data_IF_845473934004
#
_entry.id   IF_845473934004
#
_cell.length_a   1.000
_cell.length_b   1.000
_cell.length_c   1.000
_cell.angle_alpha   90.00
_cell.angle_beta   90.00
_cell.angle_gamma   90.00
#
_symmetry.space_group_name_H-M   'P 1'
#
loop_
_entity.id
_entity.type
_entity.pdbx_description
1 polymer ?
#
# COMPACT_ATOMS: atom_id res chain seq x y z
N UNK A 1 -1.87 7.66 -15.68
CA UNK A 1 -1.15 6.44 -15.42
C UNK A 1 -1.25 5.96 -16.47
N UNK A 2 -0.31 4.84 -16.82
CA UNK A 2 0.05 3.52 -17.89
C UNK A 2 -0.49 2.59 -17.42
N UNK A 3 -2.04 1.97 -18.22
CA UNK A 3 -2.52 0.44 -18.27
C UNK A 3 -1.76 -0.37 -17.66
N UNK A 4 -1.13 -0.67 -18.48
CA UNK A 4 0.50 -1.78 -17.58
C UNK A 4 0.99 -1.53 -16.09
N UNK A 5 1.14 -0.56 -15.85
CA UNK A 5 1.72 -0.27 -14.18
C UNK A 5 -0.26 -0.85 -13.30
N UNK A 6 -1.15 -0.29 -13.87
CA UNK A 6 -2.38 -0.71 -13.21
C UNK A 6 -2.39 -2.04 -12.98
N UNK A 7 -2.68 -2.88 -14.44
CA UNK A 7 -2.94 -4.13 -14.52
C UNK A 7 -1.65 -4.94 -13.50
N UNK A 8 0.00 -4.34 -13.55
CA UNK A 8 1.37 -5.57 -12.62
C UNK A 8 0.33 -5.07 -10.87
N UNK A 9 -0.10 -3.92 -10.81
CA UNK A 9 -0.60 -3.69 -9.24
C UNK A 9 -1.75 -4.44 -8.92
N UNK A 10 -2.77 -4.70 -9.68
CA UNK A 10 -3.78 -5.95 -9.69
C UNK A 10 -3.39 -7.28 -9.24
N UNK A 11 -2.28 -7.52 -10.38
CA UNK A 11 -1.96 -8.91 -10.41
C UNK A 11 -1.47 -8.98 -8.84
N UNK A 12 -0.40 -8.03 -8.82
CA UNK A 12 0.27 -8.59 -7.28
C UNK A 12 -0.83 -8.13 -5.92
N UNK A 13 -1.95 -7.47 -5.96
CA UNK A 13 -2.90 -7.66 -5.21
C UNK A 13 -3.60 -8.65 -5.01
N UNK A 14 -4.00 -9.44 -6.60
CA UNK A 14 -4.76 -10.84 -6.57
C UNK A 14 -3.64 -11.72 -5.87
N UNK A 15 -2.40 -11.75 -5.97
CA UNK A 15 -1.53 -13.10 -5.57
C UNK A 15 -1.21 -12.61 -4.30
N UNK A 16 -1.56 -11.13 -3.74
CA UNK A 16 -1.13 -11.30 -2.16
C UNK A 16 -2.43 -12.18 -1.36
N UNK A 17 -3.65 -11.87 -2.10
CA UNK A 17 -4.74 -12.18 -1.58
C UNK A 17 -5.35 -13.95 -1.70
N UNK A 18 -4.85 -14.49 -2.57
CA UNK A 18 -5.35 -15.57 -2.61
C UNK A 18 -4.05 -16.47 -2.52
N UNK A 19 -2.57 -16.28 -2.55
CA UNK A 19 -1.65 -16.96 -1.57
C UNK A 19 -1.05 -18.10 -2.03
N UNK A 20 -1.58 -18.39 -4.15
CA UNK A 20 -0.93 -19.42 -4.51
C UNK A 20 0.42 -20.24 -4.38
N UNK A 21 1.57 -19.32 -3.90
CA UNK A 21 2.45 -19.43 -3.66
C UNK A 21 3.09 -20.04 -2.31
N UNK A 22 2.01 -20.16 -1.17
CA UNK A 22 2.08 -19.93 0.35
C UNK A 22 2.73 -19.17 1.09
N UNK A 23 3.08 -17.77 0.65
CA UNK A 23 4.04 -17.03 0.72
C UNK A 23 3.38 -16.15 2.63
N UNK A 24 4.35 -16.43 2.65
CA UNK A 24 4.34 -15.90 4.52
C UNK A 24 3.50 -15.19 4.73
N UNK A 25 2.81 -14.51 5.33
CA UNK A 25 2.16 -13.29 5.48
C UNK A 25 2.98 -11.99 5.38
N UNK A 26 4.07 -12.30 5.79
CA UNK A 26 4.34 -11.00 5.31
C UNK A 26 5.40 -10.21 4.43
N UNK A 27 5.52 -11.73 3.35
CA UNK A 27 5.64 -11.03 1.93
C UNK A 27 4.32 -11.19 1.20
N UNK A 28 3.04 -11.34 1.76
CA UNK A 28 1.67 -11.28 1.51
C UNK A 28 1.19 -9.53 1.78
N UNK A 29 1.76 -8.89 2.77
CA UNK A 29 1.65 -7.56 2.69
C UNK A 29 2.33 -6.65 1.90
N UNK A 30 3.90 -7.12 1.44
CA UNK A 30 4.52 -6.36 0.54
C UNK A 30 4.42 -6.39 -0.48
N UNK A 31 3.59 -7.39 -0.89
CA UNK A 31 3.42 -7.50 -2.54
C UNK A 31 1.58 -6.46 -2.59
N UNK A 32 1.20 -6.79 -1.69
CA UNK A 32 -0.10 -5.95 -1.40
C UNK A 32 -0.05 -4.78 -1.28
N UNK A 33 0.69 -3.62 -0.40
CA UNK A 33 1.38 -2.94 -0.75
C UNK A 33 2.11 -2.25 -1.67
N UNK A 34 2.63 -3.07 -2.16
CA UNK A 34 3.20 -2.66 -3.79
C UNK A 34 2.43 -2.65 -4.63
N UNK A 35 1.85 -3.31 -4.37
CA UNK A 35 0.19 -3.67 -5.69
C UNK A 35 -0.41 -2.03 -5.61
N UNK A 36 -0.81 -2.14 -4.26
CA UNK A 36 -1.22 -1.32 -4.07
C UNK A 36 -1.12 0.63 -4.29
N UNK A 37 0.07 0.90 -4.34
CA UNK A 37 0.76 1.87 -4.44
C UNK A 37 1.04 2.03 -6.43
N UNK A 38 0.66 0.60 -6.96
CA UNK A 38 0.58 0.98 -8.59
C UNK A 38 -0.62 1.35 -9.16
N UNK A 39 -2.04 1.29 -8.26
CA UNK A 39 -3.31 1.09 -8.58
C UNK A 39 -3.84 2.94 -8.67
N UNK A 40 -4.66 2.85 -9.18
CA UNK A 40 -5.61 4.23 -9.04
C UNK A 40 -6.50 4.37 -7.94
N UNK A 41 -6.47 5.57 -7.46
CA UNK A 41 -7.56 6.01 -5.82
C UNK A 41 -9.15 4.98 -6.00
N UNK A 42 -9.65 4.86 -6.78
CA UNK A 42 -10.97 4.55 -7.69
C UNK A 42 -10.39 2.98 -7.30
N UNK A 43 -9.48 2.31 -8.14
CA UNK A 43 -9.37 0.73 -7.95
C UNK A 43 -8.57 0.44 -6.03
N UNK A 44 -8.54 1.31 -5.37
CA UNK A 44 -7.97 1.16 -4.47
C UNK A 44 -9.61 1.17 -3.24
N UNK A 45 -9.89 1.89 -3.75
CA UNK A 45 -11.61 1.51 -3.11
C UNK A 45 -12.03 0.31 -3.16
N UNK A 46 -12.05 0.07 -4.44
CA UNK A 46 -12.92 -0.87 -4.64
C UNK A 46 -12.35 -2.35 -4.29
N UNK A 47 -10.72 -2.79 -3.94
CA UNK A 47 -9.75 -3.26 -3.59
C UNK A 47 -10.16 -3.18 -1.48
N UNK A 48 -10.45 -2.35 -1.59
CA UNK A 48 -10.53 -2.35 -0.28
C UNK A 48 -12.18 -2.47 0.18
N UNK A 49 -13.54 -1.93 -0.26
CA UNK A 49 -14.45 -2.55 -0.75
C UNK A 49 -14.75 -4.42 -0.80
N UNK A 50 -13.99 -4.94 -2.02
CA UNK A 50 -13.68 -6.26 -1.82
C UNK A 50 -13.31 -7.29 -0.50
N UNK A 51 -12.31 -6.44 -0.14
CA UNK A 51 -11.40 -7.17 1.50
C UNK A 51 -12.35 -6.97 2.28
N UNK A 52 -13.27 -6.23 2.78
CA UNK A 52 -13.63 -5.45 3.65
C UNK A 52 -15.11 -6.83 3.34
N UNK A 53 -15.92 -6.88 2.44
CA UNK A 53 -16.72 -8.24 2.51
C UNK A 53 -16.91 -9.10 2.37
N UNK A 54 -15.81 -9.60 1.94
CA UNK A 54 -14.71 -11.36 1.80
C UNK A 54 -14.55 -11.65 2.88
N UNK A 55 -14.05 -10.86 3.99
CA UNK A 55 -13.42 -10.83 5.06
C UNK A 55 -11.36 -11.56 4.87
N UNK A 56 -11.01 -11.22 3.81
CA UNK A 56 -9.66 -11.58 3.86
C UNK A 56 -8.58 -11.47 4.77
N UNK A 57 -8.82 -10.03 5.72
CA UNK A 57 -8.43 -10.30 7.07
C UNK A 57 -7.29 -9.02 6.71
N UNK A 58 -7.36 -8.29 5.92
CA UNK A 58 -6.03 -7.29 5.54
C UNK A 58 -7.07 -6.24 5.97
N UNK A 59 -8.14 -6.02 5.75
CA UNK A 59 -8.42 -4.36 5.60
C UNK A 59 -8.93 -3.39 6.07
N UNK A 60 -8.38 -3.51 7.60
CA UNK A 60 -7.88 -2.46 8.41
C UNK A 60 -6.27 -1.48 8.21
N UNK A 61 -5.66 -2.75 7.77
CA UNK A 61 -4.07 -2.04 7.36
C UNK A 61 -4.89 -1.15 5.68
N UNK A 62 -5.55 -1.99 4.82
CA UNK A 62 -6.24 -1.34 3.65
C UNK A 62 -6.63 0.17 3.80
N UNK A 63 -7.75 0.03 5.11
CA UNK A 63 -8.51 1.02 5.62
C UNK A 63 -7.42 2.29 5.99
N UNK A 64 -6.32 2.17 6.77
CA UNK A 64 -5.21 3.12 7.06
C UNK A 64 -4.26 3.86 5.99
N UNK A 65 -3.96 2.77 4.82
CA UNK A 65 -3.62 3.61 3.59
C UNK A 65 -4.19 4.57 3.07
N UNK A 66 -5.77 3.97 2.68
CA UNK A 66 -6.41 4.60 1.99
C UNK A 66 -6.46 6.04 2.51
N UNK A 67 -6.79 6.20 4.03
CA UNK A 67 -7.57 7.03 5.00
C UNK A 67 -6.16 7.98 4.69
N UNK A 68 -4.66 7.46 4.53
CA UNK A 68 -3.86 8.34 4.99
C UNK A 68 -3.55 9.25 3.04
N UNK A 69 -3.67 8.45 2.31
CA UNK A 69 -3.73 8.94 0.56
C UNK A 69 -4.74 10.28 0.88
N UNK A 70 -5.83 9.69 1.17
CA UNK A 70 -6.99 10.77 0.90
C UNK A 70 -6.71 11.97 2.12
N UNK A 71 -6.14 12.00 3.09
CA UNK A 71 -5.48 12.80 3.58
C UNK A 71 -4.78 13.75 3.16
N UNK A 72 -3.34 13.16 2.62
CA UNK A 72 -2.78 13.49 1.82
C UNK A 72 -2.71 14.61 0.82
N UNK A 73 -3.57 14.09 -0.27
CA UNK A 73 -4.44 15.00 -1.17
C UNK A 73 -5.29 15.86 -0.79
N UNK A 74 -6.22 15.71 0.35
CA UNK A 74 -7.04 16.74 0.47
C UNK A 74 -5.76 17.85 1.29
N UNK A 75 -4.92 18.13 2.19
CA UNK A 75 -4.40 18.77 2.79
C UNK A 75 -3.25 19.66 1.82
N UNK A 76 -3.38 19.70 0.16
CA UNK A 76 -2.56 20.68 -0.79
C UNK A 76 -0.99 20.87 0.00
N UNK A 77 -0.44 19.98 0.50
CA UNK A 77 0.91 20.24 0.89
C UNK A 77 1.35 18.85 0.16
N UNK A 78 0.88 18.67 -1.07
CA UNK A 78 1.12 17.60 -1.86
C UNK A 78 2.76 17.47 -2.16
N UNK A 79 3.60 17.70 -0.98
CA UNK A 79 4.94 17.27 -1.90
C UNK A 79 5.87 16.88 -0.46
N UNK A 80 5.81 17.64 0.57
CA UNK A 80 6.83 17.35 1.78
C UNK A 80 5.77 16.08 2.78
N UNK A 81 4.84 16.57 3.18
CA UNK A 81 3.56 15.68 3.40
C UNK A 81 3.48 14.41 2.66
N UNK A 82 3.39 14.32 1.76
CA UNK A 82 3.18 12.84 1.04
C UNK A 82 4.37 11.98 0.69
N UNK A 83 5.70 12.66 0.80
CA UNK A 83 7.41 11.25 1.29
C UNK A 83 7.29 10.97 2.50
N UNK A 84 6.97 11.98 3.46
CA UNK A 84 6.81 11.73 4.69
C UNK A 84 6.27 10.63 5.55
N UNK A 85 4.54 11.44 5.56
CA UNK A 85 3.66 10.94 6.05
C UNK A 85 2.95 9.73 5.50
N UNK A 86 2.85 9.35 4.18
CA UNK A 86 2.82 7.56 3.54
C UNK A 86 3.81 7.15 4.36
N UNK A 87 4.54 7.12 4.19
CA UNK A 87 5.74 6.23 4.07
C UNK A 87 5.84 5.73 6.05
N UNK A 88 5.60 6.80 6.54
CA UNK A 88 5.26 6.98 8.06
C UNK A 88 3.88 6.17 8.22
N UNK A 89 2.50 6.63 8.22
CA UNK A 89 1.61 5.96 8.04
C UNK A 89 1.84 4.27 7.63
N UNK A 90 2.40 3.96 6.54
CA UNK A 90 2.81 2.31 6.28
C UNK A 90 3.90 1.78 7.19
N UNK A 91 4.87 2.32 7.88
CA UNK A 91 5.84 2.18 9.14
C UNK A 91 4.96 1.86 10.08
N UNK A 92 4.16 2.73 10.70
CA UNK A 92 3.00 2.64 12.38
C UNK A 92 2.08 1.01 12.29
N UNK A 93 1.83 1.27 10.56
CA UNK A 93 0.87 0.31 10.28
C UNK A 93 1.82 -1.10 10.65
N UNK A 94 2.42 -1.36 9.65
CA UNK A 94 3.90 -2.62 9.66
C UNK A 94 4.23 -2.52 11.40
N UNK A 95 3.75 -2.25 12.12
CA UNK A 95 4.84 -2.04 13.47
C UNK A 95 3.53 -2.68 14.27
N UNK A 96 2.41 -2.09 14.27
CA UNK A 96 0.99 -1.89 15.25
C UNK A 96 0.49 -3.57 14.33
N UNK A 97 0.53 -4.06 13.49
CA UNK A 97 0.76 -5.61 12.40
C UNK A 97 1.68 -6.28 13.18
N UNK A 98 2.21 -6.45 13.86
CA UNK A 98 3.13 -7.20 14.36
C UNK A 98 4.12 -8.29 13.47
N UNK A 99 4.55 -6.90 12.47
CA UNK A 99 4.83 -8.06 11.21
C UNK A 99 6.42 -7.75 11.63
N UNK A 100 7.31 -7.17 12.44
CA UNK A 100 9.07 -7.37 12.32
C UNK A 100 8.97 -6.41 12.03
N UNK A 101 10.19 -5.24 12.79
CA UNK A 101 10.76 -4.29 12.25
C UNK A 101 11.37 -3.93 11.05
N UNK A 102 11.53 -5.16 11.41
CA UNK A 102 12.86 -4.97 9.57
C UNK A 102 11.67 -5.13 8.38
N UNK A 103 10.60 -5.32 8.46
CA UNK A 103 9.94 -5.54 7.38
C UNK A 103 9.19 -3.79 6.93
N UNK A 104 9.17 -3.45 8.59
CA UNK A 104 8.21 -2.28 8.67
C UNK A 104 9.22 -1.00 7.61
N UNK A 105 10.79 -1.44 8.08
CA UNK A 105 11.87 -0.25 7.59
C UNK A 105 11.64 -0.37 5.84
N UNK A 106 11.79 -1.47 5.62
CA UNK A 106 12.06 -2.10 3.91
C UNK A 106 10.82 -1.73 3.55
N UNK A 107 9.58 -1.81 3.89
CA UNK A 107 8.31 -1.09 3.19
C UNK A 107 7.90 0.00 3.23
N UNK A 108 8.31 0.90 4.58
CA UNK A 108 8.62 1.85 4.65
C UNK A 108 9.66 2.81 4.05
N UNK A 109 10.69 2.29 3.65
CA UNK A 109 11.88 2.60 2.69
C UNK A 109 11.45 2.55 1.84
N UNK A 110 10.81 1.74 0.84
CA UNK A 110 10.70 1.45 -0.62
C UNK A 110 9.78 2.55 -1.50
N UNK A 111 8.28 2.62 -0.16
CA UNK A 111 7.60 3.33 -0.43
C UNK A 111 8.09 5.37 0.21
N UNK A 112 9.02 5.36 0.71
CA UNK A 112 9.53 7.03 1.01
C UNK A 112 10.42 6.59 -0.82
N UNK A 113 11.45 5.78 -1.17
CA UNK A 113 12.07 5.83 -2.46
C UNK A 113 11.51 6.39 -3.68
N UNK A 114 10.24 5.29 -4.04
CA UNK A 114 8.84 5.75 -4.70
C UNK A 114 8.68 6.96 -4.71
N UNK A 115 8.11 7.57 -3.35
CA UNK A 115 7.37 9.13 -3.41
C UNK A 115 8.96 9.89 -3.60
N UNK A 116 9.76 9.70 -3.43
CA UNK A 116 10.73 10.79 -3.70
C UNK A 116 10.96 10.78 -5.13
N UNK A 117 11.26 9.65 -5.89
CA UNK A 117 11.85 9.39 -7.43
C UNK A 117 10.55 10.17 -8.25
N UNK A 118 8.89 9.68 -7.76
CA UNK A 118 8.06 10.60 -8.30
C UNK A 118 7.93 12.15 -8.26
N UNK A 119 9.11 12.61 -7.78
CA UNK A 119 9.48 14.11 -7.43
C UNK A 119 10.35 14.69 -8.53
N UNK A 120 11.32 13.74 -9.03
CA UNK A 120 12.55 13.82 -9.95
C UNK A 120 11.86 13.50 -11.53
N UNK A 121 11.04 12.88 -11.68
CA UNK A 121 10.28 12.62 -13.36
C UNK A 121 8.71 13.36 -13.20
#
# INVERSE_FOLDING_TARGET
MGLLRQTIGLALIVLAWFDPLNLGIKFRIVLFILGFDMVSLLVKFVVFGIDYFLGIGIGWILLLLVAAEIVTKFLFVKSFLDSVLKPLAVFVILILSNLGLEIAIIVAGIDLLLNMTKKWL
#
